data_IF_219931726363
#
_entry.id   IF_219931726363
#
_cell.length_a   1.000
_cell.length_b   1.000
_cell.length_c   1.000
_cell.angle_alpha   90.00
_cell.angle_beta   90.00
_cell.angle_gamma   90.00
#
_symmetry.space_group_name_H-M   'P 1'
#
loop_
_entity.id
_entity.type
_entity.pdbx_description
1 polymer ?
#
# COMPACT_ATOMS: atom_id res chain seq x y z
N UNK A 1 -23.28 29.02 -47.68
CA UNK A 1 -22.88 27.19 -47.98
C UNK A 1 -21.74 26.89 -47.14
N UNK A 2 -21.98 27.48 -45.78
CA UNK A 2 -21.13 27.08 -44.77
C UNK A 2 -21.87 25.54 -44.02
N UNK A 3 -20.76 24.42 -43.39
CA UNK A 3 -21.08 23.78 -42.87
C UNK A 3 -21.33 22.50 -43.49
N UNK A 4 -20.42 21.74 -44.14
CA UNK A 4 -20.60 20.47 -44.56
C UNK A 4 -19.11 20.16 -44.07
N UNK A 5 -18.64 20.54 -42.68
CA UNK A 5 -17.68 19.94 -42.28
C UNK A 5 -18.01 19.64 -40.76
N UNK A 6 -19.20 19.18 -40.66
CA UNK A 6 -19.90 18.07 -39.72
C UNK A 6 -19.91 16.82 -39.42
N UNK A 7 -18.79 16.55 -40.41
CA UNK A 7 -19.19 14.84 -40.66
C UNK A 7 -17.84 14.06 -40.57
N UNK A 8 -16.71 14.59 -39.72
CA UNK A 8 -15.69 13.73 -39.02
C UNK A 8 -15.45 14.17 -37.99
N UNK A 9 -16.16 14.50 -37.04
CA UNK A 9 -16.71 14.53 -35.30
C UNK A 9 -16.79 12.80 -35.15
N UNK A 10 -16.16 11.94 -35.41
CA UNK A 10 -16.16 10.66 -34.87
C UNK A 10 -14.65 10.07 -35.20
N UNK A 11 -14.04 10.19 -34.12
CA UNK A 11 -13.14 9.67 -33.70
C UNK A 11 -12.60 10.65 -32.61
N UNK A 12 -11.87 9.55 -31.04
CA UNK A 12 -11.09 10.12 -30.28
C UNK A 12 -11.40 11.01 -29.35
N UNK A 13 -12.26 10.91 -28.32
CA UNK A 13 -11.87 10.93 -27.22
C UNK A 13 -13.33 10.62 -26.04
N UNK A 14 -13.88 9.10 -25.89
CA UNK A 14 -14.57 9.23 -24.53
C UNK A 14 -13.25 8.32 -23.72
N UNK A 15 -12.48 8.63 -22.85
CA UNK A 15 -11.95 8.09 -22.14
C UNK A 15 -13.05 7.11 -21.54
N UNK A 16 -12.55 6.11 -20.97
CA UNK A 16 -13.40 4.83 -20.47
C UNK A 16 -13.29 5.15 -18.98
N UNK A 17 -14.92 5.32 -17.78
CA UNK A 17 -14.86 6.08 -16.71
C UNK A 17 -14.51 5.11 -15.77
N UNK A 18 -13.94 3.69 -16.45
CA UNK A 18 -13.42 2.82 -15.40
C UNK A 18 -11.92 3.07 -14.66
N UNK A 19 -11.22 3.99 -15.26
CA UNK A 19 -9.45 3.56 -14.53
C UNK A 19 -9.39 5.22 -14.36
N UNK A 20 -10.41 5.77 -13.81
CA UNK A 20 -8.94 7.02 -12.98
C UNK A 20 -8.25 6.73 -11.80
N UNK A 21 -6.67 6.73 -12.43
CA UNK A 21 -5.55 6.48 -11.47
C UNK A 21 -5.77 7.57 -10.27
N UNK A 22 -5.37 6.78 -9.03
CA UNK A 22 -4.90 7.75 -8.03
C UNK A 22 -3.98 8.68 -8.19
N UNK A 23 -4.51 9.89 -7.71
CA UNK A 23 -3.74 11.13 -8.35
C UNK A 23 -2.44 11.36 -7.25
N UNK A 24 -1.42 11.44 -7.21
CA UNK A 24 -0.24 11.43 -6.05
C UNK A 24 -0.72 11.90 -5.28
N UNK A 25 -1.38 13.25 -5.12
CA UNK A 25 -1.99 13.64 -3.62
C UNK A 25 -2.60 13.30 -2.71
N UNK A 26 -3.26 12.16 -3.62
CA UNK A 26 -4.53 11.02 -2.56
C UNK A 26 -3.22 10.28 -2.18
N UNK A 27 -2.66 9.58 -2.57
CA UNK A 27 -1.57 8.87 -1.98
C UNK A 27 -0.57 9.35 -1.18
N UNK A 28 -0.25 10.68 -1.00
CA UNK A 28 0.60 10.80 -0.21
C UNK A 28 -0.26 11.44 1.23
N UNK A 29 -1.74 11.58 0.90
CA UNK A 29 -2.68 11.67 2.22
C UNK A 29 -2.12 10.38 2.92
N UNK A 30 -2.94 9.31 2.17
CA UNK A 30 -2.70 7.81 2.51
C UNK A 30 -1.64 7.45 3.25
N UNK A 31 -0.42 7.84 2.59
CA UNK A 31 0.89 7.91 3.01
C UNK A 31 1.81 7.90 4.56
N UNK A 32 0.42 9.61 4.54
CA UNK A 32 1.25 9.81 5.85
C UNK A 32 0.41 9.65 7.16
N UNK A 33 -0.76 8.86 6.66
CA UNK A 33 -1.73 8.28 7.80
C UNK A 33 -1.68 6.83 8.05
N UNK A 34 -0.89 6.97 9.51
CA UNK A 34 -0.32 5.66 10.05
C UNK A 34 -1.34 4.76 10.31
N UNK A 35 -2.86 5.16 10.00
CA UNK A 35 -3.89 4.05 10.46
C UNK A 35 -4.12 2.50 10.05
N UNK A 36 -4.12 1.61 10.31
CA UNK A 36 -4.51 0.70 9.36
C UNK A 36 -5.16 0.84 8.23
N UNK A 37 -6.75 1.10 8.29
CA UNK A 37 -7.28 1.76 7.34
C UNK A 37 -6.49 2.53 5.48
N UNK A 38 -5.99 3.36 6.03
CA UNK A 38 -5.04 4.17 4.83
C UNK A 38 -3.72 3.45 4.95
N UNK A 39 -3.38 2.48 5.39
CA UNK A 39 -2.39 1.43 5.04
C UNK A 39 -3.14 0.59 3.95
N UNK A 40 -3.95 -0.33 4.02
CA UNK A 40 -4.41 -1.19 3.28
C UNK A 40 -5.07 -0.22 2.07
N UNK A 41 -5.53 1.00 1.78
CA UNK A 41 -5.78 1.92 0.87
C UNK A 41 -4.53 2.15 0.19
N UNK A 42 -3.28 2.20 0.73
CA UNK A 42 -2.33 2.63 0.13
C UNK A 42 -2.07 0.95 -0.73
N UNK A 43 -1.43 0.36 0.47
CA UNK A 43 -1.74 -0.87 -0.77
C UNK A 43 -1.88 -1.28 -1.87
N UNK A 44 -3.26 -1.27 -1.68
CA UNK A 44 -4.42 -1.78 -2.73
C UNK A 44 -3.85 -0.79 -4.00
N UNK A 45 -4.07 1.01 -4.03
CA UNK A 45 -3.62 1.71 -4.43
C UNK A 45 -2.56 1.49 -5.83
N UNK A 46 -1.37 1.14 -5.07
CA UNK A 46 -0.40 1.03 -5.10
C UNK A 46 0.27 -0.47 -5.83
N UNK A 47 -0.62 -1.43 -5.42
CA UNK A 47 -0.43 -2.73 -6.19
C UNK A 47 -1.01 -2.79 -7.25
N UNK A 48 -2.31 -1.90 -7.31
CA UNK A 48 -2.81 -1.91 -8.42
C UNK A 48 -2.31 -0.85 -9.50
N UNK A 49 -1.50 0.16 -9.63
CA UNK A 49 -0.51 0.36 -10.15
C UNK A 49 0.49 -0.43 -10.56
N UNK A 50 1.54 -1.19 -9.46
CA UNK A 50 2.18 -1.95 -10.12
C UNK A 50 2.07 -3.37 -11.00
N UNK A 51 0.31 -3.55 -10.46
CA UNK A 51 0.13 -4.82 -11.86
C UNK A 51 -0.42 -4.50 -12.58
N UNK A 52 -0.81 -3.16 -12.89
CA UNK A 52 -1.60 -2.72 -13.83
C UNK A 52 -0.91 -2.76 -15.19
N UNK A 53 -0.64 -3.71 -16.73
CA UNK A 53 -0.42 -3.41 -17.48
C UNK A 53 -0.01 -2.92 -18.45
N UNK A 54 -1.32 -1.91 -18.55
CA UNK A 54 -1.19 -0.87 -19.17
C UNK A 54 -0.36 0.60 -18.60
N UNK A 55 -0.40 0.40 -17.18
CA UNK A 55 0.71 1.52 -16.31
C UNK A 55 2.71 1.76 -17.14
N UNK A 56 2.08 3.19 -17.67
CA UNK A 56 3.61 3.55 -18.42
C UNK A 56 4.43 3.70 -17.41
N UNK A 57 4.50 2.48 -16.21
CA UNK A 57 5.43 2.76 -15.04
C UNK A 57 6.80 2.37 -15.83
N UNK A 58 7.97 3.06 -15.54
CA UNK A 58 9.33 2.47 -16.04
C UNK A 58 9.94 1.50 -15.35
N UNK A 59 11.22 0.83 -15.04
CA UNK A 59 11.53 -0.06 -13.89
C UNK A 59 12.04 0.96 -12.43
N UNK A 60 12.63 2.07 -12.98
CA UNK A 60 12.73 3.06 -11.46
C UNK A 60 11.35 3.36 -10.64
N UNK A 61 10.20 3.40 -11.34
CA UNK A 61 9.10 3.56 -11.08
C UNK A 61 8.32 2.62 -10.16
N UNK A 62 8.35 1.01 -10.68
CA UNK A 62 8.20 0.30 -10.00
C UNK A 62 9.11 -0.85 -9.21
N UNK A 63 10.38 -0.11 -9.02
CA UNK A 63 11.11 -0.63 -8.01
C UNK A 63 10.82 0.59 -6.78
N UNK A 64 10.69 1.93 -6.83
CA UNK A 64 9.76 2.47 -5.77
C UNK A 64 8.53 1.89 -5.94
N UNK A 65 7.55 1.26 -6.22
CA UNK A 65 6.23 0.76 -5.66
C UNK A 65 6.41 -0.13 -5.17
N UNK A 66 7.18 -1.15 -5.63
CA UNK A 66 7.83 -2.09 -4.47
C UNK A 66 8.28 -2.11 -3.41
N UNK A 67 9.19 -1.48 -3.08
CA UNK A 67 9.90 -0.79 -1.96
C UNK A 67 8.40 -0.46 -1.06
N UNK A 68 7.52 0.53 -1.48
CA UNK A 68 6.55 0.86 -0.71
C UNK A 68 5.95 -0.46 -0.54
N UNK A 69 5.29 -1.16 -0.88
CA UNK A 69 4.35 -2.68 -0.42
C UNK A 69 5.11 -2.94 0.28
N UNK A 70 6.74 -3.33 0.12
CA UNK A 70 7.74 -3.87 1.24
C UNK A 70 7.88 -3.25 2.56
N UNK A 71 7.83 -1.54 2.34
CA UNK A 71 7.63 -1.15 3.83
C UNK A 71 5.81 -1.49 4.56
N UNK A 72 5.21 -1.24 3.64
CA UNK A 72 3.68 -1.77 4.52
C UNK A 72 3.49 -3.11 4.67
N UNK A 73 4.32 -4.01 4.14
CA UNK A 73 3.87 -5.55 5.10
C UNK A 73 4.87 -5.51 5.98
N UNK A 74 6.06 -4.64 5.90
CA UNK A 74 6.97 -4.94 7.33
C UNK A 74 6.28 -4.07 8.36
N UNK A 75 5.46 -3.06 8.49
CA UNK A 75 5.37 -2.51 9.56
C UNK A 75 3.30 -3.19 10.11
N UNK A 76 2.89 -3.69 9.22
CA UNK A 76 1.86 -4.89 9.89
C UNK A 76 2.10 -5.70 10.40
N UNK A 77 3.71 -6.42 9.99
CA UNK A 77 4.37 -7.76 10.70
C UNK A 77 4.47 -7.12 11.93
N UNK A 78 4.93 -5.66 11.85
CA UNK A 78 5.87 -5.26 13.01
C UNK A 78 4.45 -5.03 14.06
N UNK A 79 3.54 -4.82 13.64
CA UNK A 79 2.22 -4.29 14.56
C UNK A 79 1.65 -5.75 15.27
N UNK A 80 1.76 -6.52 14.18
CA UNK A 80 1.19 -8.22 14.79
C UNK A 80 2.25 -8.57 15.79
N UNK A 81 3.71 -8.89 15.70
CA UNK A 81 4.55 -8.98 16.86
C UNK A 81 4.34 -8.78 17.68
N UNK A 82 4.33 -6.88 18.21
CA UNK A 82 4.58 -5.83 19.18
C UNK A 82 2.72 -6.19 20.07
N UNK A 83 2.33 -6.36 19.52
CA UNK A 83 0.86 -6.83 19.74
C UNK A 83 0.83 -7.88 20.54
N UNK A 84 1.47 -9.08 20.13
CA UNK A 84 1.57 -10.85 20.70
C UNK A 84 2.94 -10.08 22.06
N UNK A 85 3.73 -9.23 21.67
CA UNK A 85 4.62 -9.47 22.36
C UNK A 85 3.57 -8.88 24.24
N UNK A 86 3.27 -7.64 23.68
CA UNK A 86 2.33 -6.90 24.49
C UNK A 86 0.87 -7.91 25.59
N UNK A 87 0.91 -9.03 24.79
CA UNK A 87 -0.16 -10.00 25.10
C UNK A 87 0.74 -11.05 26.25
N UNK A 88 1.64 -10.90 26.02
CA UNK A 88 2.55 -12.10 26.59
C UNK A 88 3.48 -11.37 27.91
N UNK A 89 3.03 -10.76 27.48
CA UNK A 89 4.33 -10.05 29.05
C UNK A 89 3.51 -9.91 30.04
N UNK A 90 2.35 -10.02 30.30
CA UNK A 90 1.77 -10.34 31.70
C UNK A 90 1.38 -11.98 32.11
N UNK A 91 1.25 -12.58 31.10
CA UNK A 91 0.28 -14.11 31.33
C UNK A 91 1.65 -15.03 31.62
N UNK A 92 1.19 -15.88 32.57
CA UNK A 92 2.41 -16.56 33.75
C UNK A 92 2.14 -17.80 32.74
N UNK A 93 1.24 -18.33 31.83
CA UNK A 93 1.58 -19.36 30.34
C UNK A 93 1.76 -19.01 29.43
N UNK A 94 2.46 -17.66 28.91
CA UNK A 94 2.96 -17.52 27.99
C UNK A 94 3.38 -18.54 27.36
N UNK A 95 3.31 -19.18 26.15
CA UNK A 95 4.37 -20.08 25.60
C UNK A 95 5.97 -19.58 25.46
N UNK A 96 6.59 -19.98 25.94
CA UNK A 96 8.28 -19.63 26.20
C UNK A 96 8.78 -19.36 24.71
N UNK A 97 8.66 -20.35 24.05
CA UNK A 97 9.36 -20.52 22.85
C UNK A 97 8.85 -19.00 22.25
N UNK A 98 8.05 -18.54 22.18
CA UNK A 98 7.24 -17.58 21.76
C UNK A 98 7.67 -15.73 22.35
N UNK A 99 7.74 -16.24 23.62
CA UNK A 99 8.62 -15.23 24.20
C UNK A 99 9.77 -14.73 24.53
N UNK A 100 10.34 -16.23 24.29
CA UNK A 100 11.88 -15.93 24.06
C UNK A 100 12.43 -15.38 22.03
N UNK A 101 11.34 -15.95 20.87
CA UNK A 101 11.39 -15.42 19.54
C UNK A 101 11.27 -13.63 20.18
N UNK A 102 9.96 -13.01 20.42
CA UNK A 102 9.43 -11.82 20.44
C UNK A 102 10.71 -10.58 21.20
N UNK A 103 11.33 -11.64 22.12
CA UNK A 103 12.42 -10.85 23.42
C UNK A 103 13.60 -10.75 22.41
N UNK A 104 13.92 -11.19 20.94
CA UNK A 104 15.13 -11.36 20.61
C UNK A 104 15.04 -10.59 18.98
N UNK A 105 13.77 -10.00 18.77
CA UNK A 105 13.27 -9.31 17.58
C UNK A 105 13.89 -7.76 17.69
N UNK A 106 13.20 -6.93 17.01
CA UNK A 106 13.75 -5.64 16.70
C UNK A 106 13.03 -4.85 18.14
N UNK A 107 13.93 -3.79 18.12
CA UNK A 107 13.43 -2.82 19.74
C UNK A 107 12.19 -2.65 20.09
N UNK A 108 11.21 -2.38 18.75
CA UNK A 108 9.84 -1.96 18.81
C UNK A 108 8.92 -3.36 19.62
N UNK A 109 9.38 -4.33 19.21
CA UNK A 109 8.82 -5.71 19.46
C UNK A 109 8.96 -6.28 20.86
N UNK A 110 11.01 -6.66 21.17
CA UNK A 110 11.27 -6.38 22.02
C UNK A 110 11.64 -5.69 23.56
N UNK A 111 10.39 -5.55 24.06
CA UNK A 111 9.68 -4.73 25.50
C UNK A 111 10.55 -5.76 26.39
N UNK A 112 11.29 -4.91 27.75
CA UNK A 112 11.68 -5.93 28.83
C UNK A 112 10.16 -6.58 29.30
#
# INVERSE_FOLDING_TARGET
MVSAVQSLARTEQAGDPETSYPRIEDLLVLARDNSTASRNRLAEAVGGLYFDADSAAGKTERDIMAQILRSLIHDVELQVRANLAKQFAGDENAPHDLVAALANDEIEVAHP
#
